data_IF_536552392250
#
_entry.id   IF_536552392250
#
_cell.length_a   1.000
_cell.length_b   1.000
_cell.length_c   1.000
_cell.angle_alpha   90.00
_cell.angle_beta   90.00
_cell.angle_gamma   90.00
#
_symmetry.space_group_name_H-M   'P 1'
#
loop_
_entity.id
_entity.type
_entity.pdbx_description
1 polymer ?
#
# COMPACT_ATOMS: atom_id res chain seq x y z
N UNK A 1 3.93 -14.85 0.52
CA UNK A 1 3.60 -13.55 -0.33
C UNK A 1 4.50 -12.19 0.12
N UNK A 2 4.10 -11.81 1.55
CA UNK A 2 5.04 -10.45 2.27
C UNK A 2 6.47 -10.66 2.20
N UNK A 3 7.01 -11.77 2.58
CA UNK A 3 8.12 -12.32 2.45
C UNK A 3 8.76 -11.80 1.36
N UNK A 4 8.83 -12.00 0.08
CA UNK A 4 9.35 -10.82 -0.61
C UNK A 4 9.47 -9.82 -0.97
N UNK A 5 8.43 -8.93 -0.13
CA UNK A 5 8.49 -7.69 -0.06
C UNK A 5 9.57 -7.22 0.62
N UNK A 6 10.19 -7.95 1.37
CA UNK A 6 11.21 -7.46 2.69
C UNK A 6 12.24 -7.12 1.88
N UNK A 7 13.24 -7.20 1.05
CA UNK A 7 13.90 -6.72 0.07
C UNK A 7 13.40 -5.36 -0.50
N UNK A 8 12.40 -5.02 -0.53
CA UNK A 8 12.35 -3.47 -1.22
C UNK A 8 12.29 -2.98 -0.30
N UNK A 9 11.56 -3.26 0.91
CA UNK A 9 11.46 -2.52 2.25
C UNK A 9 12.70 -2.13 2.63
N UNK A 10 13.63 -2.88 2.36
CA UNK A 10 14.59 -3.03 3.71
C UNK A 10 15.75 -1.74 2.94
N UNK A 11 15.66 -1.64 1.27
CA UNK A 11 16.24 -1.37 0.97
C UNK A 11 15.75 0.44 0.07
N UNK A 12 14.19 0.69 0.95
CA UNK A 12 13.81 1.76 0.60
C UNK A 12 12.89 1.97 -0.83
N UNK A 13 13.00 0.82 -1.25
CA UNK A 13 12.58 0.47 -3.21
C UNK A 13 11.31 0.41 -2.96
N UNK A 14 10.39 0.03 -1.79
CA UNK A 14 8.94 -0.03 -1.65
C UNK A 14 8.37 1.12 -1.60
N UNK A 15 7.76 1.45 -2.36
CA UNK A 15 6.83 2.63 -2.49
C UNK A 15 4.95 2.72 -2.17
N UNK A 16 4.25 1.85 -1.71
CA UNK A 16 2.88 1.74 -1.76
C UNK A 16 3.11 -0.39 -1.70
N UNK A 17 2.52 -0.87 -0.86
CA UNK A 17 1.78 -1.98 -0.73
C UNK A 17 0.11 -1.83 -0.76
N UNK A 18 -0.41 -2.31 -1.69
CA UNK A 18 -1.96 -2.07 -1.99
C UNK A 18 -2.84 -3.67 -1.45
N UNK A 19 -3.34 -3.39 -0.75
CA UNK A 19 -4.64 -4.84 -0.51
C UNK A 19 -5.47 -4.58 -1.26
N UNK A 20 -6.17 -4.96 -2.70
CA UNK A 20 -7.48 -4.45 -3.20
C UNK A 20 -8.11 -5.52 -3.14
N UNK A 21 -9.68 -5.22 -2.82
CA UNK A 21 -10.82 -6.08 -2.95
C UNK A 21 -11.85 -5.85 -4.12
N UNK A 22 -11.58 -7.25 -5.08
CA UNK A 22 -11.95 -7.65 -5.97
C UNK A 22 -13.54 -8.43 -5.39
N UNK A 23 -14.55 -7.46 -6.74
CA UNK A 23 -15.90 -8.14 -6.88
C UNK A 23 -15.49 -9.88 -7.83
N UNK A 24 -16.84 -10.31 -7.81
CA UNK A 24 -16.71 -11.69 -8.59
C UNK A 24 -16.30 -11.62 -9.80
N UNK A 25 -16.48 -10.16 -10.24
CA UNK A 25 -16.10 -9.77 -11.99
C UNK A 25 -14.81 -9.84 -12.12
N UNK A 26 -14.42 -9.44 -11.13
CA UNK A 26 -12.81 -9.21 -11.30
C UNK A 26 -12.55 -7.31 -11.05
N UNK A 27 -13.50 -6.84 -10.89
CA UNK A 27 -13.29 -5.39 -10.97
C UNK A 27 -12.96 -4.94 -9.24
N UNK A 28 -12.18 -3.92 -9.19
CA UNK A 28 -11.87 -4.06 -8.16
C UNK A 28 -12.96 -2.75 -7.52
N UNK A 29 -12.83 -2.65 -6.13
CA UNK A 29 -13.69 -2.16 -5.24
C UNK A 29 -13.39 -0.51 -3.88
N UNK A 30 -12.18 -1.64 -3.22
CA UNK A 30 -11.52 -0.70 -2.41
C UNK A 30 -10.60 -1.19 -2.05
N UNK A 31 -9.68 -0.47 -1.96
CA UNK A 31 -7.96 -0.72 -1.93
C UNK A 31 -7.55 0.07 -0.72
N UNK A 32 -6.94 -1.03 0.24
CA UNK A 32 -6.75 -0.62 1.19
C UNK A 32 -4.47 -0.28 0.88
N UNK A 33 -3.98 0.82 0.84
CA UNK A 33 -2.76 1.37 1.12
C UNK A 33 -1.92 1.68 2.03
N UNK A 34 -1.00 1.23 1.54
CA UNK A 34 0.18 1.40 3.26
C UNK A 34 1.30 1.91 2.18
N UNK A 35 1.76 3.45 2.81
CA UNK A 35 3.32 3.49 1.64
C UNK A 35 3.70 4.40 2.73
N UNK A 36 5.09 3.21 2.88
CA UNK A 36 5.87 3.17 4.10
C UNK A 36 6.92 4.19 3.51
N UNK A 37 7.81 4.37 4.25
CA UNK A 37 8.89 5.73 4.44
C UNK A 37 9.95 5.84 5.13
N UNK A 38 11.21 5.68 5.12
CA UNK A 38 12.43 5.66 5.63
C UNK A 38 12.57 7.54 5.71
N UNK A 39 13.18 7.42 7.25
CA UNK A 39 13.15 9.29 7.55
C UNK A 39 15.07 8.76 7.07
N UNK A 40 15.56 10.07 6.38
CA UNK A 40 16.98 9.64 5.79
C UNK A 40 18.09 9.91 7.08
N UNK A 41 17.88 10.01 8.10
CA UNK A 41 18.43 9.87 9.54
C UNK A 41 18.32 8.20 9.54
N UNK A 42 18.11 7.74 8.70
CA UNK A 42 18.37 6.17 9.54
C UNK A 42 18.83 5.34 8.13
N UNK A 43 18.70 6.27 6.80
CA UNK A 43 19.86 5.62 5.78
C UNK A 43 21.49 6.51 6.15
N UNK A 44 21.48 7.27 6.15
CA UNK A 44 22.83 8.17 6.40
C UNK A 44 23.46 7.72 7.88
N UNK A 45 22.70 6.76 8.31
CA UNK A 45 23.83 6.51 9.66
C UNK A 45 23.85 4.45 9.49
N UNK A 46 23.67 4.21 8.34
CA UNK A 46 24.29 2.82 8.00
C UNK A 46 25.52 2.49 7.63
N UNK A 47 26.16 3.58 7.56
CA UNK A 47 27.51 3.60 6.97
C UNK A 47 28.30 4.45 8.31
N UNK A 48 27.45 4.28 9.15
CA UNK A 48 28.09 4.88 10.70
C UNK A 48 27.53 3.61 11.81
N UNK A 49 28.71 2.63 12.01
CA UNK A 49 28.13 1.50 12.79
C UNK A 49 27.64 1.77 13.97
N UNK A 50 26.84 2.38 14.26
CA UNK A 50 26.32 3.01 15.50
C UNK A 50 25.25 2.22 15.89
N UNK A 51 24.96 1.22 16.69
CA UNK A 51 24.33 0.69 16.88
C UNK A 51 23.16 0.98 17.92
N UNK A 52 22.11 2.30 16.88
CA UNK A 52 20.94 2.99 17.81
C UNK A 52 19.56 1.45 18.48
N UNK A 53 19.45 2.00 19.46
CA UNK A 53 18.30 1.20 19.83
C UNK A 53 17.26 1.66 19.05
N UNK A 54 16.69 1.00 18.59
CA UNK A 54 15.12 1.22 17.81
C UNK A 54 14.19 0.99 18.61
N UNK A 55 13.37 2.26 18.70
CA UNK A 55 12.11 2.59 19.41
C UNK A 55 10.95 1.85 19.48
N UNK A 56 11.35 0.15 19.67
CA UNK A 56 10.39 -0.78 19.43
C UNK A 56 9.12 -0.51 20.05
N UNK A 57 8.78 0.18 21.38
CA UNK A 57 7.76 0.04 22.22
C UNK A 57 7.00 1.37 21.67
N UNK A 58 7.32 2.00 20.95
CA UNK A 58 6.58 3.20 20.81
C UNK A 58 5.86 2.77 19.01
N UNK A 59 6.99 2.50 18.35
CA UNK A 59 6.93 1.98 16.86
C UNK A 59 5.58 0.85 17.26
N UNK A 60 5.70 -0.61 18.35
CA UNK A 60 4.49 -1.36 18.39
C UNK A 60 3.29 -0.14 18.99
N UNK A 61 3.08 0.45 19.85
CA UNK A 61 2.16 0.99 19.90
C UNK A 61 1.86 2.09 19.14
N UNK A 62 2.13 2.58 18.15
CA UNK A 62 2.12 3.41 16.83
C UNK A 62 1.37 2.10 15.95
N UNK A 63 1.68 1.22 15.93
CA UNK A 63 0.85 -0.25 14.84
C UNK A 63 -0.08 0.07 15.33
N UNK A 64 -0.35 -0.66 17.10
CA UNK A 64 -1.17 -0.88 17.77
C UNK A 64 -2.67 0.50 17.51
N UNK A 65 -2.25 1.29 17.30
CA UNK A 65 -2.86 2.43 17.21
C UNK A 65 -4.04 2.49 15.79
N UNK A 66 -2.95 1.96 14.84
CA UNK A 66 -3.00 1.53 13.45
C UNK A 66 -4.39 0.71 12.94
N UNK A 67 -4.00 -0.37 13.74
CA UNK A 67 -4.80 -1.80 13.54
C UNK A 67 -6.24 -0.72 14.18
N UNK A 68 -6.42 -0.45 15.45
CA UNK A 68 -7.49 0.00 15.94
C UNK A 68 -8.28 0.90 15.16
N UNK A 69 -7.45 2.16 14.39
CA UNK A 69 -7.98 3.13 13.45
C UNK A 69 -8.63 2.00 12.01
N UNK A 70 -7.76 0.73 11.81
CA UNK A 70 -8.50 0.22 10.46
C UNK A 70 -9.29 -0.46 11.06
N UNK A 71 -9.28 -0.79 12.24
CA UNK A 71 -11.08 -1.62 12.73
C UNK A 71 -12.01 -0.92 12.83
N UNK A 72 -11.77 0.24 13.48
CA UNK A 72 -12.68 1.55 13.50
C UNK A 72 -13.18 2.28 11.90
N UNK A 73 -12.53 2.29 11.18
CA UNK A 73 -12.88 2.78 9.86
C UNK A 73 -13.74 2.06 9.31
N UNK A 74 -15.13 2.86 9.32
CA UNK A 74 -16.12 2.02 8.73
C UNK A 74 -15.88 2.16 7.11
N UNK A 75 -15.58 0.94 6.98
CA UNK A 75 -15.90 0.25 5.23
C UNK A 75 -17.50 0.46 5.08
N UNK A 76 -17.31 0.62 3.45
CA UNK A 76 -18.61 0.42 3.16
C UNK A 76 -19.84 -0.45 3.39
N UNK A 77 -20.55 -0.47 4.36
CA UNK A 77 -21.76 -1.43 4.91
C UNK A 77 -22.10 -2.34 4.23
N UNK A 78 -21.70 -3.21 4.30
CA UNK A 78 -22.28 -5.01 3.71
C UNK A 78 -23.63 -5.05 3.64
N UNK A 79 -24.46 -4.41 4.57
CA UNK A 79 -25.93 -4.39 4.41
C UNK A 79 -26.69 -3.18 3.42
N UNK A 80 -26.25 -2.46 2.60
CA UNK A 80 -26.61 -1.80 1.51
C UNK A 80 -25.92 -2.34 -0.17
N UNK A 81 -25.33 -3.12 0.06
CA UNK A 81 -24.37 -3.97 -1.59
C UNK A 81 -25.16 -4.41 -2.23
N UNK A 82 -25.61 -4.49 -3.31
CA UNK A 82 -25.34 -5.11 -4.09
C UNK A 82 -25.01 -6.06 -4.28
N UNK A 83 -25.65 -7.28 -4.60
CA UNK A 83 -24.18 -8.72 -4.97
C UNK A 83 -23.24 -8.20 -5.52
N UNK A 84 -23.49 -7.44 -6.26
CA UNK A 84 -22.43 -6.82 -7.44
C UNK A 84 -21.11 -6.54 -7.05
N UNK A 85 -21.29 -5.65 -5.88
CA UNK A 85 -20.21 -4.65 -5.23
C UNK A 85 -19.72 -5.50 -4.03
N UNK A 86 -20.15 -6.90 -3.25
CA UNK A 86 -19.55 -7.97 -2.94
C UNK A 86 -18.24 -8.10 -2.98
N UNK A 87 -17.04 -7.45 -1.80
CA UNK A 87 -15.92 -8.03 -2.17
C UNK A 87 -16.14 -9.83 -1.96
N UNK A 88 -15.39 -10.86 -2.86
CA UNK A 88 -15.22 -11.90 -3.40
C UNK A 88 -13.80 -12.49 -3.33
N UNK A 89 -12.95 -11.63 -3.71
CA UNK A 89 -11.62 -12.02 -3.66
C UNK A 89 -10.99 -10.63 -3.08
N UNK A 90 -9.25 -10.96 -2.54
CA UNK A 90 -8.57 -10.10 -3.06
C UNK A 90 -7.35 -10.30 -3.76
N UNK A 91 -6.39 -8.99 -3.97
CA UNK A 91 -4.96 -9.10 -4.64
C UNK A 91 -4.36 -8.31 -3.74
N UNK A 92 -2.92 -8.47 -3.95
CA UNK A 92 -2.21 -7.71 -3.35
C UNK A 92 -1.05 -7.29 -4.36
N UNK A 93 -1.13 -5.80 -4.27
CA UNK A 93 -0.04 -4.89 -5.75
C UNK A 93 0.77 -4.55 -4.77
N UNK A 94 2.29 -4.27 -5.42
CA UNK A 94 3.20 -3.39 -4.97
C UNK A 94 3.83 -2.63 -5.96
N UNK A 95 3.99 -1.54 -5.54
CA UNK A 95 4.68 0.46 -6.35
C UNK A 95 5.88 0.27 -6.14
N UNK A 96 6.82 -0.40 -6.57
CA UNK A 96 8.27 0.04 -6.51
C UNK A 96 8.99 1.40 -6.89
N UNK A 97 9.88 1.90 -6.33
CA UNK A 97 10.36 3.17 -6.91
C UNK A 97 11.63 2.65 -8.10
N UNK A 98 10.88 2.55 -9.32
CA UNK A 98 11.91 2.41 -10.62
C UNK A 98 12.60 3.35 -10.72
N UNK A 99 13.69 3.41 -10.68
CA UNK A 99 14.60 4.82 -11.60
C UNK A 99 14.62 4.65 -12.95
N UNK A 100 14.13 5.33 -13.65
CA UNK A 100 14.05 5.40 -15.11
C UNK A 100 16.17 5.61 -15.92
N UNK A 101 16.85 5.86 -14.92
CA UNK A 101 18.20 6.15 -15.22
C UNK A 101 18.46 4.65 -14.13
N UNK A 102 18.88 4.21 -13.56
CA UNK A 102 19.04 2.87 -12.86
C UNK A 102 18.57 1.51 -13.01
N UNK A 103 18.89 1.13 -14.04
CA UNK A 103 18.85 -0.13 -14.45
C UNK A 103 18.76 -1.65 -13.38
N UNK A 104 19.75 -1.39 -12.29
CA UNK A 104 19.72 -2.23 -10.81
C UNK A 104 18.19 -1.88 -10.07
N UNK A 105 17.65 -0.77 -10.38
CA UNK A 105 15.94 -0.77 -9.59
C UNK A 105 14.53 -1.29 -10.08
N UNK A 106 15.16 -1.99 -11.66
CA UNK A 106 14.55 -2.55 -12.64
C UNK A 106 14.21 -3.60 -12.47
N UNK A 107 12.71 -4.17 -11.56
CA UNK A 107 12.67 -5.60 -11.16
C UNK A 107 13.12 -6.49 -12.47
N UNK A 108 14.36 -7.48 -12.08
CA UNK A 108 14.39 -8.16 -12.41
C UNK A 108 14.28 -9.85 -11.62
N UNK A 109 13.98 -10.59 -12.85
CA UNK A 109 13.72 -11.94 -12.62
C UNK A 109 14.01 -12.95 -10.97
N UNK A 110 15.57 -11.98 -10.94
CA UNK A 110 16.61 -12.33 -9.81
C UNK A 110 15.67 -12.06 -8.54
N UNK A 111 15.32 -10.82 -8.40
CA UNK A 111 14.51 -9.84 -7.06
C UNK A 111 13.31 -10.54 -6.94
N UNK A 112 12.33 -10.79 -8.33
CA UNK A 112 11.09 -11.53 -8.42
C UNK A 112 11.29 -12.87 -8.03
N UNK A 113 11.32 -12.86 -5.93
CA UNK A 113 11.18 -14.10 -5.53
C UNK A 113 9.98 -14.91 -5.91
N UNK A 114 10.05 -16.04 -6.74
CA UNK A 114 8.79 -17.16 -6.62
C UNK A 114 7.12 -16.84 -6.29
N UNK A 115 6.99 -15.98 -6.35
CA UNK A 115 5.83 -15.81 -5.66
C UNK A 115 5.28 -13.87 -6.11
N UNK A 116 5.92 -13.27 -6.74
CA UNK A 116 5.39 -11.95 -7.71
C UNK A 116 5.39 -12.51 -9.08
N UNK A 117 4.29 -11.32 -9.94
CA UNK A 117 4.67 -11.60 -11.39
C UNK A 117 4.39 -9.87 -11.58
N UNK A 118 4.89 -9.35 -12.38
CA UNK A 118 4.56 -8.36 -13.12
C UNK A 118 3.07 -8.21 -13.26
N UNK A 119 2.32 -7.06 -12.77
CA UNK A 119 0.70 -6.66 -13.11
C UNK A 119 0.57 -6.42 -14.04
N UNK A 120 -0.57 -6.90 -14.58
CA UNK A 120 -0.82 -6.68 -16.07
C UNK A 120 -1.84 -4.91 -16.18
N UNK A 121 -1.64 -4.37 -17.58
CA UNK A 121 -1.90 -3.36 -17.95
C UNK A 121 -3.66 -3.33 -16.96
N UNK A 122 -4.62 -3.54 -16.63
CA UNK A 122 -5.20 -3.13 -16.53
C UNK A 122 -5.56 -2.64 -14.70
N UNK A 123 -4.84 -3.33 -13.78
CA UNK A 123 -3.87 -3.15 -12.25
C UNK A 123 -3.64 -1.49 -12.54
N UNK A 124 -2.48 -1.34 -13.41
CA UNK A 124 -1.85 -0.19 -13.42
C UNK A 124 -2.41 1.09 -13.60
N UNK A 125 -3.66 0.84 -15.04
CA UNK A 125 -4.56 2.05 -15.49
C UNK A 125 -5.18 2.42 -14.51
N UNK A 126 -5.92 1.07 -13.46
CA UNK A 126 -6.53 1.25 -12.02
C UNK A 126 -5.70 2.11 -11.20
N UNK A 127 -4.75 1.80 -10.73
CA UNK A 127 -3.78 2.74 -9.82
C UNK A 127 -3.93 4.34 -10.37
N UNK A 128 -3.77 4.74 -11.54
CA UNK A 128 -3.73 6.22 -12.17
C UNK A 128 -5.24 6.44 -12.31
N UNK A 129 -6.47 6.02 -11.89
CA UNK A 129 -7.58 6.33 -11.60
C UNK A 129 -7.90 7.57 -10.63
N UNK A 130 -8.73 8.46 -10.76
CA UNK A 130 -8.85 9.17 -9.39
C UNK A 130 -10.01 8.51 -8.56
N UNK A 131 -9.64 8.60 -7.35
CA UNK A 131 -10.34 7.68 -6.39
C UNK A 131 -11.08 8.56 -5.33
N UNK A 132 -11.63 8.11 -4.56
CA UNK A 132 -11.80 8.58 -3.11
C UNK A 132 -11.10 8.54 -2.12
N UNK A 133 -10.17 8.99 -1.52
CA UNK A 133 -8.79 8.62 -0.61
C UNK A 133 -9.74 8.63 1.02
N UNK A 134 -9.65 7.62 1.80
CA UNK A 134 -10.22 7.68 3.15
C UNK A 134 -9.08 7.45 4.35
N UNK A 135 -8.42 8.45 4.66
CA UNK A 135 -7.36 8.51 5.41
C UNK A 135 -7.77 8.00 6.82
N UNK A 136 -6.79 6.77 6.58
CA UNK A 136 -6.89 5.38 8.13
C UNK A 136 -6.23 5.85 9.47
N UNK A 137 -4.64 6.35 9.41
CA UNK A 137 -3.52 6.56 10.15
C UNK A 137 -2.22 7.32 9.60
N UNK A 138 -1.85 8.16 10.06
CA UNK A 138 -0.67 8.63 9.74
C UNK A 138 0.87 8.17 11.32
N UNK A 139 1.47 7.32 10.82
CA UNK A 139 1.94 7.12 11.65
C UNK A 139 3.68 8.08 11.35
N UNK A 140 4.08 9.46 12.01
CA UNK A 140 4.90 9.97 11.70
C UNK A 140 5.46 10.67 12.76
N UNK A 141 6.42 10.23 13.19
CA UNK A 141 7.39 10.55 14.99
C UNK A 141 8.96 10.94 14.23
N UNK A 142 9.26 12.22 14.91
CA UNK A 142 10.67 12.28 14.42
C UNK A 142 11.48 11.75 15.31
N UNK A 143 11.18 10.91 16.36
CA UNK A 143 11.68 9.90 17.27
C UNK A 143 11.95 8.13 16.36
N UNK A 144 10.79 8.11 15.33
CA UNK A 144 10.88 6.85 14.64
C UNK A 144 11.68 6.93 12.95
N UNK A 145 12.33 5.63 12.75
CA UNK A 145 13.10 6.01 11.99
C UNK A 145 11.91 5.10 10.60
N UNK A 146 10.82 5.56 10.85
CA UNK A 146 9.72 5.06 9.81
C UNK A 146 8.68 5.46 9.70
N UNK A 147 8.32 6.33 8.52
CA UNK A 147 6.83 7.20 8.58
C UNK A 147 6.07 5.72 7.60
N UNK A 148 4.57 5.63 7.88
CA UNK A 148 4.00 4.80 7.39
C UNK A 148 2.21 6.26 7.32
N UNK A 149 2.06 5.84 5.43
CA UNK A 149 0.81 6.35 5.86
C UNK A 149 0.03 4.99 5.44
N UNK A 150 -1.59 4.98 5.83
CA UNK A 150 -2.56 4.00 6.08
C UNK A 150 -3.46 4.92 5.46
N UNK A 151 -4.51 4.51 4.09
CA UNK A 151 -5.60 4.72 3.51
C UNK A 151 -6.23 4.20 2.91
N UNK A 152 -8.01 4.42 2.68
CA UNK A 152 -8.27 3.52 1.45
C UNK A 152 -8.96 4.01 0.86
N UNK A 153 -8.84 3.76 -0.50
CA UNK A 153 -9.28 4.44 -1.62
C UNK A 153 -10.52 3.68 -2.00
N UNK A 154 -11.61 4.59 -2.63
CA UNK A 154 -12.73 3.55 -2.67
C UNK A 154 -12.80 3.82 -4.06
N UNK A 155 -13.40 3.18 -5.08
CA UNK A 155 -13.09 2.88 -6.39
C UNK A 155 -14.45 2.89 -6.90
N UNK A 156 -15.11 4.76 -7.70
CA UNK A 156 -16.46 5.63 -7.66
C UNK A 156 -16.74 4.26 -8.91
N UNK A 157 -18.18 3.92 -8.50
CA UNK A 157 -18.77 2.87 -9.93
C UNK A 157 -18.84 3.68 -10.96
N UNK A 158 -18.19 3.42 -12.54
CA UNK A 158 -18.51 4.06 -13.72
C UNK A 158 -20.13 4.48 -14.09
N UNK A 159 -21.02 5.17 -13.53
CA UNK A 159 -22.07 5.86 -13.66
C UNK A 159 -22.21 7.28 -12.98
N UNK A 160 -21.13 8.21 -13.90
CA UNK A 160 -21.93 9.72 -13.55
C UNK A 160 -21.11 10.23 -14.75
N UNK A 161 -21.63 9.89 -16.04
CA UNK A 161 -21.40 10.36 -17.42
C UNK A 161 -22.67 9.86 -18.36
N UNK A 162 -23.66 10.17 -17.82
CA UNK A 162 -25.07 10.29 -18.99
C UNK A 162 -26.45 10.92 -18.24
N UNK A 163 -25.83 11.64 -18.28
CA UNK A 163 -27.42 13.08 -17.75
C UNK A 163 -26.99 14.09 -17.75
N UNK A 164 -27.41 15.16 -18.48
CA UNK A 164 -28.18 16.14 -19.49
C UNK A 164 -27.36 16.40 -20.89
N UNK A 165 -27.95 16.35 -21.76
CA UNK A 165 -28.33 17.23 -22.85
C UNK A 165 -29.81 16.91 -23.06
#
# INVERSE_FOLDING_TARGET
MLSGCRTWLSKGELEKLCVVLVSERGLPLETLTLEPGWTTSFFDLNDLEIDRPLPFLQLEESFRAGMVALVATSVSNVADQTDRLKPHTFRILVQTVEDKGNRETVINDDNVSRSWVPADSFWYNDQTKEKEILPVRAIQSAATPVRLLVYIEKHLPASRTEASE
#
